data_IF_804524016894
#
_entry.id   IF_804524016894
#
_cell.length_a   1.000
_cell.length_b   1.000
_cell.length_c   1.000
_cell.angle_alpha   90.00
_cell.angle_beta   90.00
_cell.angle_gamma   90.00
#
_symmetry.space_group_name_H-M   'P 1'
#
loop_
_entity.id
_entity.type
_entity.pdbx_description
1 polymer ?
#
# COMPACT_ATOMS: atom_id res chain seq x y z
N UNK A 1 -45.31 0.15 -3.09
CA UNK A 1 -44.66 -1.11 -1.84
C UNK A 1 -43.42 -2.21 -2.92
N UNK A 2 -43.89 -2.83 -4.03
CA UNK A 2 -43.04 -3.51 -4.24
C UNK A 2 -41.72 -3.19 -4.65
N UNK A 3 -41.46 -1.93 -5.87
CA UNK A 3 -40.29 -0.47 -6.00
C UNK A 3 -40.02 -0.71 -4.81
N UNK A 4 -40.07 -0.44 -3.57
CA UNK A 4 -39.58 -0.14 -2.24
C UNK A 4 -38.65 -1.27 -1.53
N UNK A 5 -39.53 -2.21 -1.63
CA UNK A 5 -38.86 -3.61 -1.17
C UNK A 5 -37.37 -4.12 -2.36
N UNK A 6 -37.61 -3.95 -3.29
CA UNK A 6 -36.90 -4.13 -4.75
C UNK A 6 -35.05 -3.19 -4.55
N UNK A 7 -35.30 -1.95 -4.06
CA UNK A 7 -34.55 -1.20 -3.74
C UNK A 7 -33.89 -1.85 -2.16
N UNK A 8 -34.83 -1.63 -0.98
CA UNK A 8 -34.20 -2.51 0.05
C UNK A 8 -33.44 -3.84 -0.18
N UNK A 9 -33.74 -5.11 -0.85
CA UNK A 9 -32.79 -5.65 -1.20
C UNK A 9 -31.55 -5.29 -1.99
N UNK A 10 -31.81 -4.79 -2.87
CA UNK A 10 -30.90 -4.19 -3.62
C UNK A 10 -29.54 -3.71 -2.59
N UNK A 11 -30.13 -2.79 -1.84
CA UNK A 11 -28.86 -1.95 -0.92
C UNK A 11 -28.62 -3.05 0.07
N UNK A 12 -28.71 -4.33 0.53
CA UNK A 12 -28.57 -5.02 1.58
C UNK A 12 -27.55 -6.15 0.75
N UNK A 13 -28.21 -6.53 -0.94
CA UNK A 13 -27.10 -7.61 -1.46
C UNK A 13 -25.66 -6.23 -1.60
N UNK A 14 -25.61 -4.97 -1.45
CA UNK A 14 -24.38 -4.55 -2.48
C UNK A 14 -23.25 -4.13 -0.89
N UNK A 15 -24.23 -4.36 0.10
CA UNK A 15 -23.52 -4.10 1.54
C UNK A 15 -22.74 -5.15 1.97
N UNK A 16 -23.54 -6.62 1.71
CA UNK A 16 -22.98 -7.85 2.07
C UNK A 16 -22.03 -8.24 0.96
N UNK A 17 -21.53 -7.90 -0.10
CA UNK A 17 -21.26 -7.96 -1.29
C UNK A 17 -19.70 -7.38 -0.74
N UNK A 18 -19.66 -5.67 -0.11
CA UNK A 18 -18.57 -5.21 0.60
C UNK A 18 -18.13 -5.72 1.55
N UNK A 19 -18.85 -6.31 2.87
CA UNK A 19 -18.00 -6.83 3.96
C UNK A 19 -17.13 -7.58 3.41
N UNK A 20 -17.86 -8.38 2.79
CA UNK A 20 -17.05 -9.71 2.29
C UNK A 20 -15.82 -10.05 1.98
N UNK A 21 -15.94 -8.79 0.46
CA UNK A 21 -14.80 -8.48 -0.20
C UNK A 21 -13.40 -7.38 0.60
N UNK A 22 -13.97 -7.07 2.24
CA UNK A 22 -13.07 -6.49 3.29
C UNK A 22 -12.69 -7.61 3.69
N UNK A 23 -13.79 -8.34 4.24
CA UNK A 23 -12.95 -9.54 4.83
C UNK A 23 -11.80 -10.11 4.92
N UNK A 24 -12.01 -10.42 3.10
CA UNK A 24 -10.79 -11.21 2.29
C UNK A 24 -9.50 -10.27 1.92
N UNK A 25 -9.51 -8.96 1.92
CA UNK A 25 -8.87 -8.69 1.83
C UNK A 25 -7.56 -8.54 3.47
N UNK A 26 -8.08 -8.00 4.38
CA UNK A 26 -7.68 -8.17 5.64
C UNK A 26 -6.93 -9.90 6.13
N UNK A 27 -7.28 -10.88 5.39
CA UNK A 27 -7.24 -12.10 5.57
C UNK A 27 -6.40 -12.24 4.69
N UNK A 28 -6.08 -11.94 3.71
CA UNK A 28 -4.94 -12.35 2.79
C UNK A 28 -3.88 -11.72 3.30
N UNK A 29 -3.66 -9.98 3.86
CA UNK A 29 -2.97 -9.41 4.45
C UNK A 29 -2.39 -10.08 5.53
N UNK A 30 -3.10 -10.72 6.56
CA UNK A 30 -2.80 -11.44 7.92
C UNK A 30 -2.19 -13.06 7.24
N UNK A 31 -2.62 -13.84 6.21
CA UNK A 31 -2.31 -15.09 6.35
C UNK A 31 -0.35 -14.52 4.98
N UNK A 32 -0.35 -13.12 4.50
CA UNK A 32 1.02 -13.05 4.23
C UNK A 32 1.96 -12.66 5.26
N UNK A 33 1.38 -12.19 6.52
CA UNK A 33 2.08 -11.73 7.81
C UNK A 33 2.50 -12.88 7.97
N UNK A 34 1.59 -13.96 8.11
CA UNK A 34 1.89 -15.57 8.39
C UNK A 34 2.94 -16.08 8.37
N UNK A 35 3.13 -15.98 6.57
CA UNK A 35 3.80 -16.76 5.74
C UNK A 35 5.28 -16.23 5.87
N UNK A 36 5.57 -14.55 6.12
CA UNK A 36 6.58 -13.91 6.34
C UNK A 36 6.97 -14.46 7.54
N UNK A 37 6.27 -14.10 8.34
CA UNK A 37 7.22 -15.05 10.05
C UNK A 37 8.02 -16.52 9.84
N UNK A 38 7.27 -17.00 9.07
CA UNK A 38 7.43 -18.79 8.58
C UNK A 38 8.57 -18.88 7.56
N UNK A 39 9.00 -17.41 7.05
CA UNK A 39 9.76 -17.38 5.92
C UNK A 39 9.88 -17.86 4.62
N UNK A 40 8.33 -18.43 4.43
CA UNK A 40 7.77 -18.43 3.11
C UNK A 40 8.17 -17.50 2.48
N UNK A 41 8.97 -17.01 1.74
CA UNK A 41 8.79 -15.87 1.15
C UNK A 41 7.99 -15.49 -0.24
N UNK A 42 7.95 -16.48 -1.07
CA UNK A 42 7.12 -16.34 -2.41
C UNK A 42 5.89 -16.57 -2.23
N UNK A 43 5.41 -17.28 -1.05
CA UNK A 43 4.34 -17.61 -0.74
C UNK A 43 3.33 -16.00 0.01
N UNK A 44 4.21 -15.89 0.90
CA UNK A 44 3.81 -14.33 1.37
C UNK A 44 3.77 -13.10 0.72
N UNK A 45 4.93 -12.65 -0.37
CA UNK A 45 4.73 -11.77 -1.59
C UNK A 45 3.60 -12.47 -2.69
N UNK A 46 3.31 -13.26 -3.01
CA UNK A 46 1.82 -13.46 -3.44
C UNK A 46 0.75 -12.92 -3.03
N UNK A 47 0.36 -13.30 -1.25
CA UNK A 47 -0.27 -12.91 -0.18
C UNK A 47 -0.43 -11.43 -0.38
N UNK A 48 0.73 -10.36 -0.44
CA UNK A 48 0.86 -9.43 -0.21
C UNK A 48 0.19 -8.64 -1.66
N UNK A 49 0.80 -9.42 -2.60
CA UNK A 49 0.00 -8.29 -4.00
C UNK A 49 -1.36 -8.65 -4.37
N UNK A 50 -2.05 -9.62 -3.67
CA UNK A 50 -3.25 -10.05 -3.62
C UNK A 50 -4.26 -8.68 -2.62
N UNK A 51 -3.35 -8.86 -1.66
CA UNK A 51 -4.06 -7.52 -0.69
C UNK A 51 -3.84 -6.60 -1.12
N UNK A 52 -2.64 -5.87 -1.43
CA UNK A 52 -2.57 -4.66 -2.45
C UNK A 52 -3.74 -4.21 -3.06
N UNK A 53 -4.09 -5.14 -4.24
CA UNK A 53 -4.83 -5.09 -5.01
C UNK A 53 -6.36 -4.77 -4.41
N UNK A 54 -6.50 -5.98 -3.67
CA UNK A 54 -7.97 -5.65 -3.01
C UNK A 54 -8.06 -4.85 -2.03
N UNK A 55 -7.53 -4.10 -1.31
CA UNK A 55 -7.11 -3.10 -0.66
C UNK A 55 -7.07 -1.44 -1.74
N UNK A 56 -6.20 -1.46 -2.59
CA UNK A 56 -6.38 -0.34 -3.55
C UNK A 56 -7.90 -0.68 -4.22
N UNK A 57 -8.53 -1.33 -4.48
CA UNK A 57 -9.71 -1.19 -4.78
C UNK A 57 -11.24 -0.48 -3.85
N UNK A 58 -10.79 -1.17 -2.90
CA UNK A 58 -11.73 -0.63 -1.70
C UNK A 58 -11.26 0.92 -1.26
N UNK A 59 -10.30 1.57 -2.02
CA UNK A 59 -9.74 2.56 -1.64
C UNK A 59 -9.34 3.05 0.33
N UNK A 60 -8.36 1.56 0.44
CA UNK A 60 -8.15 1.33 1.69
C UNK A 60 -6.51 1.57 1.36
N UNK A 61 -6.27 2.87 1.11
CA UNK A 61 -4.71 3.57 0.53
C UNK A 61 -3.43 3.23 1.63
N UNK A 62 -3.55 2.74 2.79
CA UNK A 62 -2.67 2.97 3.64
C UNK A 62 -2.40 0.96 3.99
N UNK A 63 -3.37 0.39 3.89
CA UNK A 63 -3.34 -1.08 3.91
C UNK A 63 -2.41 -1.37 2.71
N UNK A 64 -3.25 -0.72 1.57
CA UNK A 64 -2.79 -1.13 0.02
C UNK A 64 -1.45 -0.91 0.36
N UNK A 65 -0.75 0.67 0.56
CA UNK A 65 0.71 0.86 0.53
C UNK A 65 1.69 -0.29 1.80
N UNK A 66 1.27 -0.35 2.40
CA UNK A 66 1.60 -1.72 3.01
C UNK A 66 1.99 -2.56 2.73
N UNK A 67 0.83 -3.39 2.18
CA UNK A 67 1.37 -4.82 1.33
C UNK A 67 2.16 -3.85 0.38
N UNK A 68 2.17 -3.14 -0.60
CA UNK A 68 2.77 -3.15 -2.36
C UNK A 68 4.22 -2.62 -1.73
N UNK A 69 4.41 -2.21 -0.17
CA UNK A 69 6.04 -1.74 0.35
C UNK A 69 6.24 -3.41 0.72
N UNK A 70 5.35 -4.17 1.36
CA UNK A 70 5.96 -5.53 1.52
C UNK A 70 6.48 -6.06 0.70
N UNK A 71 5.64 -6.82 -0.70
CA UNK A 71 5.71 -7.04 -1.73
C UNK A 71 7.08 -6.99 -2.33
N UNK A 72 7.25 -5.21 -2.51
CA UNK A 72 8.01 -4.81 -3.10
C UNK A 72 9.66 -5.84 -2.08
N UNK A 73 9.44 -5.26 -1.38
CA UNK A 73 11.16 -5.91 0.04
C UNK A 73 11.13 -6.90 -0.27
N UNK A 74 10.33 -8.02 -0.84
CA UNK A 74 10.26 -9.58 -1.10
C UNK A 74 10.93 -9.52 -2.25
N UNK A 75 10.58 -8.63 -3.17
CA UNK A 75 11.40 -8.82 -4.83
C UNK A 75 12.51 -8.19 -4.51
N UNK A 76 12.90 -7.44 -3.92
CA UNK A 76 13.83 -6.77 -3.70
C UNK A 76 15.18 -7.10 -2.92
N UNK A 77 14.68 -8.55 -1.82
CA UNK A 77 15.30 -9.69 -1.30
C UNK A 77 15.79 -10.68 -2.65
N UNK A 78 15.08 -10.73 -3.26
CA UNK A 78 15.35 -12.29 -3.84
C UNK A 78 16.09 -11.26 -5.76
N UNK A 79 16.59 -10.47 -5.66
CA UNK A 79 17.08 -9.65 -6.87
C UNK A 79 16.03 -8.95 -8.08
N UNK A 80 14.73 -9.49 -7.84
CA UNK A 80 14.31 -8.83 -8.68
C UNK A 80 13.61 -6.99 -8.39
N UNK A 81 14.82 -6.26 -8.89
CA UNK A 81 14.74 -4.97 -8.64
C UNK A 81 13.54 -4.23 -9.75
N UNK A 82 13.24 -4.95 -10.88
CA UNK A 82 12.49 -3.70 -11.77
C UNK A 82 11.37 -4.23 -11.32
N UNK A 83 10.42 -5.47 -10.63
CA UNK A 83 9.00 -5.59 -10.46
C UNK A 83 9.01 -5.15 -9.01
N UNK A 84 10.33 -4.81 -8.40
CA UNK A 84 10.18 -3.93 -6.89
C UNK A 84 9.81 -2.57 -7.28
N UNK A 85 10.63 -1.77 -8.10
CA UNK A 85 10.31 -0.60 -8.61
C UNK A 85 9.30 0.05 -8.98
N UNK A 86 8.45 -1.29 -9.87
CA UNK A 86 7.27 -1.25 -10.44
C UNK A 86 6.43 -0.98 -9.77
N UNK A 87 6.00 -2.01 -8.92
CA UNK A 87 5.09 -1.97 -7.48
C UNK A 87 5.62 -0.69 -6.99
N UNK A 88 6.33 -0.58 -6.49
CA UNK A 88 6.67 1.28 -5.36
C UNK A 88 5.97 2.32 -6.17
N UNK A 89 6.26 2.08 -7.74
CA UNK A 89 5.23 3.15 -8.68
C UNK A 89 3.87 2.94 -8.29
N UNK A 90 3.36 1.32 -8.89
CA UNK A 90 2.07 1.54 -8.57
C UNK A 90 1.71 1.75 -6.79
N UNK A 91 2.52 2.06 -5.57
CA UNK A 91 2.04 3.07 -4.73
C UNK A 91 2.03 3.82 -4.64
N UNK A 92 3.17 5.20 -5.29
CA UNK A 92 2.60 5.97 -4.99
C UNK A 92 1.38 6.59 -5.84
N UNK A 93 1.13 5.67 -6.37
CA UNK A 93 0.07 5.66 -8.02
C UNK A 93 -1.34 6.13 -6.89
N UNK A 94 -1.21 4.60 -5.87
CA UNK A 94 -2.19 4.50 -4.76
C UNK A 94 -2.54 5.68 -4.10
N UNK A 95 -1.21 5.89 -3.77
CA UNK A 95 -1.21 7.47 -2.91
C UNK A 95 -2.01 8.59 -3.40
N UNK A 96 -1.40 8.70 -5.00
CA UNK A 96 -1.63 10.54 -5.75
C UNK A 96 -3.80 10.39 -5.81
N UNK A 97 -4.06 8.58 -5.61
CA UNK A 97 -5.31 8.91 -5.67
C UNK A 97 -6.08 9.03 -4.55
N UNK A 98 -5.95 8.50 -3.66
CA UNK A 98 -6.10 8.79 -2.29
C UNK A 98 -5.83 10.34 -1.68
N UNK A 99 -4.88 11.36 -2.20
CA UNK A 99 -4.78 12.54 -2.27
C UNK A 99 -6.04 13.17 -3.14
N UNK A 100 -6.26 12.86 -3.76
CA UNK A 100 -6.80 13.60 -5.14
C UNK A 100 -8.50 13.47 -4.33
N UNK A 101 -8.45 12.18 -4.14
CA UNK A 101 -10.09 11.55 -3.60
C UNK A 101 -10.50 12.63 -1.83
N UNK A 102 -9.13 12.04 -1.39
CA UNK A 102 -9.58 12.62 0.45
C UNK A 102 -9.65 14.43 0.70
N UNK A 103 -8.48 15.31 -0.47
CA UNK A 103 -8.43 16.27 -0.28
C UNK A 103 -6.96 16.36 0.79
N UNK A 104 -6.88 15.19 1.27
CA UNK A 104 -5.97 15.02 2.03
C UNK A 104 -4.51 14.53 1.64
N UNK A 105 -2.69 14.89 2.22
CA UNK A 105 -2.08 14.64 1.64
C UNK A 105 -1.67 13.48 2.90
N UNK A 106 -0.91 12.45 2.02
CA UNK A 106 -0.35 11.41 2.96
C UNK A 106 1.00 11.04 3.02
N UNK A 107 1.48 12.17 3.81
CA UNK A 107 3.31 11.80 3.55
C UNK A 107 4.13 10.87 4.10
N UNK A 108 3.24 9.95 5.53
CA UNK A 108 3.35 8.92 5.71
C UNK A 108 3.64 7.86 5.16
N UNK A 109 2.85 7.59 3.79
CA UNK A 109 2.73 6.84 2.87
C UNK A 109 3.99 6.73 1.75
N UNK A 110 3.43 8.63 1.72
CA UNK A 110 5.50 8.54 0.56
C UNK A 110 6.40 8.22 1.41
N UNK A 111 6.62 8.34 2.93
CA UNK A 111 7.79 8.20 3.34
C UNK A 111 8.15 6.79 3.34
N UNK A 112 7.20 6.21 3.58
CA UNK A 112 7.27 4.24 3.53
C UNK A 112 8.09 3.93 2.25
N UNK A 113 7.28 4.41 1.18
CA UNK A 113 8.11 3.98 -0.05
C UNK A 113 9.46 4.61 -0.64
N UNK A 114 9.27 5.65 0.11
CA UNK A 114 11.09 6.30 -0.03
C UNK A 114 11.97 5.84 0.11
N UNK A 115 11.93 5.07 1.52
CA UNK A 115 12.59 4.39 2.34
C UNK A 115 12.83 3.24 1.69
N UNK A 116 11.67 2.44 1.37
CA UNK A 116 12.07 0.70 0.47
C UNK A 116 12.76 1.31 -0.58
N UNK A 117 12.55 2.27 -1.38
CA UNK A 117 13.47 2.67 -2.72
C UNK A 117 14.67 3.28 -2.39
N UNK A 118 14.84 4.13 -1.08
CA UNK A 118 16.24 4.24 -0.99
C UNK A 118 17.22 2.99 -0.79
N UNK A 119 16.81 2.10 -0.01
CA UNK A 119 17.58 1.20 0.17
C UNK A 119 17.85 -0.08 -0.94
N UNK A 120 16.67 -0.19 -1.87
CA UNK A 120 17.16 -0.68 -2.95
C UNK A 120 18.15 0.13 -3.59
N UNK A 121 18.45 1.10 -4.06
CA UNK A 121 19.69 2.11 -4.41
C UNK A 121 20.59 1.58 -3.90
N UNK A 122 21.24 1.90 -2.42
CA UNK A 122 22.09 1.14 -1.51
C UNK A 122 22.26 0.19 -1.85
N UNK A 123 21.71 -1.15 -2.10
CA UNK A 123 21.63 -2.48 -2.87
C UNK A 123 22.26 -2.50 -3.92
N UNK A 124 21.76 -1.40 -5.21
CA UNK A 124 22.58 -1.42 -5.84
C UNK A 124 23.62 -0.52 -6.27
N UNK A 125 24.29 0.21 -5.40
CA UNK A 125 25.12 0.85 -5.11
C UNK A 125 25.26 1.96 -6.14
N UNK A 126 23.85 2.75 -6.41
CA UNK A 126 23.98 3.73 -6.80
C UNK A 126 23.95 5.02 -5.96
N UNK A 127 24.94 5.89 -5.31
CA UNK A 127 25.10 6.69 -4.37
C UNK A 127 24.13 7.97 -5.28
N UNK A 128 24.56 8.04 -6.16
CA UNK A 128 23.47 9.34 -7.23
C UNK A 128 21.81 9.13 -6.26
N UNK A 129 21.63 7.94 -6.82
CA UNK A 129 19.82 7.68 -6.92
C UNK A 129 19.81 7.62 -5.64
N UNK A 130 20.65 7.35 -4.28
CA UNK A 130 20.04 7.03 -3.25
C UNK A 130 20.02 8.22 -2.68
N UNK A 131 21.21 9.14 -3.19
CA UNK A 131 21.29 10.74 -2.28
C UNK A 131 19.44 11.47 -2.51
N UNK A 132 19.59 11.31 -3.74
CA UNK A 132 17.93 11.93 -4.63
C UNK A 132 17.11 11.56 -3.69
N UNK A 133 17.04 10.15 -3.22
CA UNK A 133 15.77 9.22 -2.33
C UNK A 133 15.79 9.71 -1.02
N UNK A 134 17.30 9.94 -0.26
CA UNK A 134 17.48 10.58 1.07
C UNK A 134 17.07 12.11 1.22
N UNK A 135 17.37 12.77 0.18
CA UNK A 135 16.14 14.32 -0.05
C UNK A 135 15.09 14.61 0.27
N UNK A 136 14.43 13.18 -0.71
CA UNK A 136 12.53 13.03 -0.54
C UNK A 136 12.05 12.75 0.69
N UNK A 137 12.91 11.72 1.47
CA UNK A 137 12.78 11.33 2.33
C UNK A 137 13.02 11.91 3.73
N UNK A 138 13.62 13.26 4.00
CA UNK A 138 13.64 14.09 4.78
C UNK A 138 12.77 15.36 4.35
N UNK A 139 11.96 15.47 2.92
CA UNK A 139 11.12 16.60 3.09
C UNK A 139 9.86 15.93 3.86
N UNK A 140 9.75 14.88 3.32
CA UNK A 140 8.35 13.80 3.26
C UNK A 140 7.92 13.75 5.19
N UNK A 141 9.50 13.36 5.45
CA UNK A 141 9.25 13.65 6.99
C UNK A 141 9.05 14.64 7.54
N UNK A 142 9.88 15.84 7.37
CA UNK A 142 9.13 17.15 7.63
C UNK A 142 7.48 17.69 7.62
N UNK A 143 7.13 16.84 6.18
CA UNK A 143 5.68 17.07 6.19
C UNK A 143 4.60 16.79 7.24
N UNK A 144 5.71 15.28 7.44
CA UNK A 144 4.86 14.33 8.88
C UNK A 144 4.67 14.90 9.38
N UNK A 145 5.53 15.78 10.54
CA UNK A 145 5.69 16.21 11.37
C UNK A 145 4.83 17.88 11.55
N UNK A 146 4.78 17.98 10.58
CA UNK A 146 3.77 19.31 9.88
C UNK A 146 2.20 19.81 10.55
N UNK A 147 1.58 18.34 9.61
CA UNK A 147 0.81 17.80 9.84
C UNK A 147 0.03 16.89 11.48
N UNK A 148 1.18 16.34 11.90
CA UNK A 148 0.96 16.43 13.63
C UNK A 148 0.56 17.38 14.28
N UNK A 149 1.38 18.77 13.87
CA UNK A 149 0.88 19.73 14.63
C UNK A 149 -0.10 20.38 14.17
N UNK A 150 -1.12 20.23 13.13
CA UNK A 150 -2.37 21.03 13.00
C UNK A 150 -3.52 20.58 13.01
N UNK A 151 -3.18 19.36 13.76
CA UNK A 151 -4.14 18.35 14.17
C UNK A 151 -4.04 18.52 15.30
N UNK A 152 -3.37 19.39 16.35
CA UNK A 152 -3.83 20.09 17.52
C UNK A 152 -3.71 21.21 18.02
#
# INVERSE_FOLDING_TARGET
MKKIISILLLATFCIFTQLHAQNRADELMKQAQENLTKKEYIKARYLFLQAYNAFATQDKYAQAVECGVNASALYHRENYYKEAFELLRGAEQVVATGEQKTGKAMPNLRFRINKERLQMYINLKNPARAKEQLTKLEETAKASHKNLRSEE
#
